data_IF_319908785613
#
_entry.id   IF_319908785613
#
_cell.length_a   1.000
_cell.length_b   1.000
_cell.length_c   1.000
_cell.angle_alpha   90.00
_cell.angle_beta   90.00
_cell.angle_gamma   90.00
#
_symmetry.space_group_name_H-M   'P 1'
#
loop_
_entity.id
_entity.type
_entity.pdbx_description
1 polymer ?
#
# COMPACT_ATOMS: atom_id res chain seq x y z
N UNK A 1 10.74 -4.42 -9.07
CA UNK A 1 11.17 -4.53 -7.78
C UNK A 1 11.35 -5.65 -7.11
N UNK A 2 12.11 -6.03 -5.77
CA UNK A 2 11.89 -7.22 -5.59
C UNK A 2 11.80 -6.77 -4.08
N UNK A 3 10.64 -8.12 -3.31
CA UNK A 3 10.24 -7.36 -1.60
C UNK A 3 10.83 -8.50 -0.65
N UNK A 4 9.97 -8.82 0.16
CA UNK A 4 10.36 -9.91 1.68
C UNK A 4 8.44 -9.79 1.81
N UNK A 5 7.76 -10.79 1.93
CA UNK A 5 6.58 -10.83 3.04
C UNK A 5 7.02 -10.85 4.54
N UNK A 6 5.96 -11.14 5.23
CA UNK A 6 5.99 -11.48 6.33
C UNK A 6 6.65 -12.84 7.34
N UNK A 7 6.89 -13.18 6.22
CA UNK A 7 7.56 -14.97 6.33
C UNK A 7 8.56 -14.58 5.86
N UNK A 8 8.99 -13.92 4.78
CA UNK A 8 10.36 -13.70 4.49
C UNK A 8 10.53 -14.42 3.57
N UNK A 9 9.66 -14.77 2.62
CA UNK A 9 9.58 -15.01 1.06
C UNK A 9 9.53 -13.93 0.18
N UNK A 10 10.61 -13.76 -1.15
CA UNK A 10 10.49 -12.77 -2.08
C UNK A 10 9.50 -12.91 -2.66
N UNK A 11 9.23 -11.60 -3.25
CA UNK A 11 7.85 -10.99 -3.77
C UNK A 11 8.10 -9.98 -4.67
N UNK A 12 7.58 -10.65 -5.95
CA UNK A 12 8.70 -9.52 -7.42
C UNK A 12 6.62 -8.91 -7.49
N UNK A 13 7.09 -6.98 -7.44
CA UNK A 13 6.54 -6.46 -7.44
C UNK A 13 5.26 -6.69 -9.13
N UNK A 14 5.67 -6.92 -9.72
CA UNK A 14 5.10 -7.67 -11.01
C UNK A 14 4.07 -8.45 -11.06
N UNK A 15 4.12 -8.72 -9.60
CA UNK A 15 3.34 -10.33 -9.73
C UNK A 15 1.75 -9.72 -9.62
N UNK A 16 1.59 -8.52 -9.07
CA UNK A 16 0.48 -8.18 -8.54
C UNK A 16 -0.30 -7.09 -10.01
N UNK A 17 0.62 -6.67 -10.42
CA UNK A 17 0.30 -5.74 -11.89
C UNK A 17 -0.33 -6.22 -12.60
N UNK A 18 -1.26 -6.17 -13.71
CA UNK A 18 -1.91 -6.82 -14.29
C UNK A 18 -3.73 -6.98 -13.89
N UNK A 19 -3.85 -6.21 -13.19
CA UNK A 19 -5.36 -5.69 -12.19
C UNK A 19 -5.18 -5.06 -11.76
N UNK A 20 -6.47 -3.96 -11.35
CA UNK A 20 -5.92 -2.96 -10.66
C UNK A 20 -5.52 -2.84 -9.17
N UNK A 21 -4.19 -2.24 -8.86
CA UNK A 21 -3.51 -2.43 -7.62
C UNK A 21 -3.61 -1.07 -6.94
N UNK A 22 -3.46 -1.22 -5.70
CA UNK A 22 -3.69 -0.10 -4.77
C UNK A 22 -2.49 -0.49 -3.68
N UNK A 23 -1.29 0.70 -4.32
CA UNK A 23 0.02 0.43 -3.29
C UNK A 23 0.37 1.63 -2.71
N UNK A 24 0.98 1.16 -1.29
CA UNK A 24 0.62 1.90 -0.22
C UNK A 24 2.22 1.77 0.37
N UNK A 25 3.01 3.25 0.62
CA UNK A 25 4.43 2.66 1.00
C UNK A 25 4.09 3.86 2.30
N UNK A 26 4.47 2.77 3.63
CA UNK A 26 4.11 3.02 5.06
C UNK A 26 5.11 3.26 6.71
N UNK A 27 4.86 3.41 7.14
CA UNK A 27 6.12 3.23 8.75
C UNK A 27 5.07 3.32 9.77
N UNK A 28 5.93 2.47 10.88
CA UNK A 28 5.09 2.27 12.00
C UNK A 28 5.08 4.41 12.45
N UNK A 29 6.33 4.55 12.38
CA UNK A 29 6.70 5.87 13.20
C UNK A 29 6.03 7.02 12.61
N UNK A 30 5.06 6.65 11.63
CA UNK A 30 4.56 7.85 10.77
C UNK A 30 3.47 8.06 10.86
N UNK A 31 3.04 9.43 12.12
CA UNK A 31 1.57 9.46 12.18
C UNK A 31 0.55 9.51 11.45
N UNK A 32 0.82 10.01 10.11
CA UNK A 32 -0.62 9.91 8.91
C UNK A 32 -0.34 8.55 8.39
N UNK A 33 0.72 8.10 8.68
CA UNK A 33 0.76 6.30 8.07
C UNK A 33 -0.50 5.75 8.88
N UNK A 34 -0.52 5.69 10.25
CA UNK A 34 -0.77 5.04 11.31
C UNK A 34 -2.67 5.56 11.21
N UNK A 35 -2.45 6.86 11.10
CA UNK A 35 -3.94 7.31 10.42
C UNK A 35 -4.91 6.77 9.40
N UNK A 36 -4.07 6.82 8.58
CA UNK A 36 -4.50 5.96 7.37
C UNK A 36 -5.07 4.28 7.68
N UNK A 37 -4.34 4.15 8.32
CA UNK A 37 -4.56 2.03 8.69
C UNK A 37 -5.65 2.07 7.99
N UNK A 38 -6.53 2.19 9.03
CA UNK A 38 -7.74 1.81 9.10
C UNK A 38 -9.13 2.47 8.14
N UNK A 39 -8.45 3.29 7.84
CA UNK A 39 -9.33 3.44 6.36
C UNK A 39 -9.07 2.75 5.20
N UNK A 40 -7.48 2.45 4.69
CA UNK A 40 -7.50 1.57 4.03
C UNK A 40 -7.50 -0.02 3.74
N UNK A 41 -7.44 -0.31 5.32
CA UNK A 41 -8.19 -1.76 5.95
C UNK A 41 -9.52 -1.88 5.80
N UNK A 42 -10.55 -0.67 5.67
CA UNK A 42 -11.91 -0.98 5.42
C UNK A 42 -12.09 -0.97 4.01
N UNK A 43 -11.23 -0.39 2.85
CA UNK A 43 -11.37 -0.16 1.78
C UNK A 43 -11.24 -1.10 0.92
N UNK A 44 -9.67 -2.08 1.65
CA UNK A 44 -10.11 -3.17 0.87
C UNK A 44 -10.79 -4.16 1.09
N UNK A 45 -11.61 -4.62 2.20
CA UNK A 45 -12.71 -5.14 2.23
C UNK A 45 -13.78 -4.95 1.34
N UNK A 46 -13.96 -3.70 1.18
CA UNK A 46 -15.22 -3.54 0.30
C UNK A 46 -14.94 -3.02 -1.04
N UNK A 47 -13.75 -3.03 -1.31
CA UNK A 47 -12.78 -3.27 -3.00
C UNK A 47 -12.67 -4.78 -3.32
N UNK A 48 -12.98 -5.71 -3.35
CA UNK A 48 -12.33 -6.92 -3.22
C UNK A 48 -11.93 -6.86 -5.04
N UNK A 49 -12.26 -6.04 -5.82
CA UNK A 49 -11.51 -6.18 -6.99
C UNK A 49 -10.71 -5.03 -7.50
N UNK A 50 -10.41 -4.90 -6.62
CA UNK A 50 -9.16 -3.84 -6.34
C UNK A 50 -7.98 -4.75 -5.67
N UNK A 51 -6.51 -5.05 -5.74
CA UNK A 51 -6.30 -5.17 -4.85
C UNK A 51 -5.19 -4.40 -4.24
N UNK A 52 -5.02 -4.56 -2.85
CA UNK A 52 -4.18 -3.58 -1.87
C UNK A 52 -2.88 -4.66 -1.72
N UNK A 53 -1.75 -3.36 -1.79
CA UNK A 53 -0.36 -3.89 -1.31
C UNK A 53 0.01 -3.02 -0.14
N UNK A 54 0.64 -3.47 0.92
CA UNK A 54 1.53 -2.77 1.73
C UNK A 54 2.44 -2.75 1.73
N UNK A 55 3.20 -1.83 1.64
CA UNK A 55 5.12 -1.66 1.39
C UNK A 55 5.35 -0.66 2.47
N UNK A 56 6.16 -1.58 3.85
CA UNK A 56 6.44 -0.91 4.35
C UNK A 56 7.76 -0.57 4.45
N UNK A 57 8.27 0.59 4.64
CA UNK A 57 9.57 1.29 4.26
C UNK A 57 10.95 1.13 5.30
N UNK A 58 11.77 0.00 4.99
CA UNK A 58 12.67 0.64 6.20
C UNK A 58 13.01 0.23 7.70
N UNK A 59 11.69 -0.89 7.49
CA UNK A 59 11.58 -1.52 9.25
C UNK A 59 11.88 -2.99 9.26
N UNK A 60 12.24 -3.39 10.36
CA UNK A 60 12.13 -5.03 10.56
C UNK A 60 10.78 -6.05 10.49
N UNK A 61 10.55 -7.04 10.31
CA UNK A 61 9.89 -7.76 10.36
C UNK A 61 9.34 -7.74 11.29
N UNK A 62 9.89 -7.93 12.37
CA UNK A 62 9.23 -7.94 14.00
C UNK A 62 8.77 -7.00 14.55
N UNK A 63 9.67 -6.02 14.64
CA UNK A 63 8.60 -4.41 14.58
C UNK A 63 7.30 -3.96 13.57
N UNK A 64 7.13 -4.58 12.45
CA UNK A 64 6.03 -4.49 11.19
C UNK A 64 5.04 -5.16 12.08
N UNK A 65 5.00 -6.79 12.49
CA UNK A 65 4.38 -7.41 13.56
C UNK A 65 3.63 -6.94 14.68
N UNK A 66 4.36 -6.59 15.50
CA UNK A 66 4.34 -5.68 16.45
C UNK A 66 2.84 -5.03 16.45
N UNK A 67 3.60 -3.99 15.54
CA UNK A 67 2.65 -2.80 15.29
C UNK A 67 1.45 -3.35 15.16
N UNK A 68 1.60 -3.80 14.19
CA UNK A 68 -0.18 -4.76 13.53
C UNK A 68 -1.00 -4.84 14.83
N UNK A 69 -0.16 -5.96 15.22
CA UNK A 69 -1.01 -6.40 16.36
C UNK A 69 -1.73 -5.95 17.91
N UNK A 70 -1.09 -4.88 17.97
CA UNK A 70 -0.97 -3.78 19.05
C UNK A 70 -2.51 -2.80 18.71
N UNK A 71 -2.31 -2.62 17.38
CA UNK A 71 -3.67 -2.05 16.35
C UNK A 71 -4.47 -2.69 15.80
N UNK A 72 -4.02 -3.90 15.88
CA UNK A 72 -5.24 -5.09 15.70
C UNK A 72 -5.58 -4.59 14.48
N UNK A 73 -4.77 -4.50 13.26
CA UNK A 73 -4.92 -3.97 11.68
C UNK A 73 -4.76 -5.61 11.00
N UNK A 74 -5.47 -5.62 10.04
CA UNK A 74 -5.14 -6.85 9.25
C UNK A 74 -5.20 -6.75 7.41
N UNK A 75 -3.78 -6.34 6.99
CA UNK A 75 -3.90 -6.28 6.01
C UNK A 75 -3.40 -7.10 4.60
N UNK A 76 -3.84 -7.00 3.77
CA UNK A 76 -3.56 -8.36 2.47
C UNK A 76 -2.30 -7.62 1.79
N UNK A 77 -1.49 -8.64 1.17
CA UNK A 77 -0.15 -8.44 0.66
C UNK A 77 0.91 -7.36 1.71
N UNK A 78 1.05 -7.81 2.62
CA UNK A 78 1.74 -6.74 3.80
C UNK A 78 3.27 -7.14 3.06
N UNK A 79 4.05 -6.21 2.64
CA UNK A 79 5.60 -6.30 1.69
C UNK A 79 6.39 -5.66 2.78
N UNK A 80 7.66 -6.22 3.02
CA UNK A 80 8.74 -5.28 3.54
C UNK A 80 9.96 -4.86 2.66
N UNK A 81 10.20 -3.86 2.52
CA UNK A 81 10.94 -3.37 2.15
C UNK A 81 12.25 -2.64 2.62
N UNK A 82 13.11 -3.51 2.86
CA UNK A 82 14.27 -3.08 4.44
C UNK A 82 15.32 -1.54 4.06
N UNK A 83 15.53 -1.54 2.80
CA UNK A 83 15.83 -0.61 2.14
C UNK A 83 15.09 1.14 1.66
N UNK A 84 13.96 0.73 1.92
CA UNK A 84 13.65 2.17 1.03
C UNK A 84 13.43 2.48 -0.49
N UNK A 85 13.64 0.73 -0.86
CA UNK A 85 13.81 1.11 -2.75
C UNK A 85 13.07 1.68 -3.50
N UNK A 86 11.34 1.49 -2.89
CA UNK A 86 10.13 1.47 -3.67
C UNK A 86 10.03 2.93 -3.55
N UNK A 87 10.43 3.45 -2.26
CA UNK A 87 9.75 5.19 -2.54
C UNK A 87 11.52 5.66 -3.14
N UNK A 88 12.50 5.59 -3.46
CA UNK A 88 13.63 5.64 -4.38
C UNK A 88 12.90 5.77 -5.46
N UNK A 89 12.42 4.40 -5.82
CA UNK A 89 12.36 3.98 -7.43
C UNK A 89 10.96 5.37 -7.76
N UNK A 90 9.86 5.65 -6.68
CA UNK A 90 8.84 6.62 -6.86
C UNK A 90 9.46 7.93 -6.76
N UNK A 91 10.66 7.69 -6.35
CA UNK A 91 11.22 9.72 -6.36
C UNK A 91 10.44 10.39 -4.69
N UNK A 92 9.89 9.68 -4.09
CA UNK A 92 9.23 9.37 -3.19
C UNK A 92 9.38 9.74 -1.36
N UNK A 93 10.22 10.67 -0.97
CA UNK A 93 10.34 11.03 0.18
C UNK A 93 9.67 11.42 1.46
N UNK A 94 8.38 11.47 1.00
CA UNK A 94 7.29 11.52 2.01
C UNK A 94 6.73 10.54 1.97
N UNK A 95 5.91 10.01 3.64
CA UNK A 95 4.97 8.88 3.88
C UNK A 95 4.02 9.56 4.32
N UNK A 96 2.77 9.13 4.27
CA UNK A 96 2.66 7.99 3.41
C UNK A 96 2.43 8.40 1.56
N UNK A 97 3.11 7.25 0.89
CA UNK A 97 2.59 7.87 -0.61
C UNK A 97 2.10 6.62 -0.91
N UNK A 98 0.62 6.50 -1.59
CA UNK A 98 -0.27 5.83 -2.16
C UNK A 98 -0.16 5.90 -3.75
N UNK A 99 -0.02 4.77 -4.76
CA UNK A 99 -0.05 4.81 -5.90
C UNK A 99 -1.24 3.96 -6.34
N UNK A 100 -2.01 4.18 -7.66
CA UNK A 100 -2.84 3.82 -8.18
C UNK A 100 -2.67 3.35 -9.48
N UNK A 101 -2.58 2.01 -9.48
CA UNK A 101 -2.50 1.37 -11.07
C UNK A 101 -3.65 0.91 -11.86
N UNK A 102 -3.62 0.86 -12.80
CA UNK A 102 -4.78 0.19 -13.56
C UNK A 102 -4.68 -1.12 -13.91
N UNK A 103 -5.49 -1.86 -14.41
CA UNK A 103 -5.51 -2.89 -15.06
C UNK A 103 -4.43 -3.52 -15.94
N UNK A 104 -3.59 -2.53 -16.89
CA UNK A 104 -2.69 -2.77 -17.84
C UNK A 104 -1.42 -2.53 -17.39
N UNK A 105 -1.33 -2.41 -15.79
CA UNK A 105 0.08 -2.12 -15.08
C UNK A 105 0.60 -0.40 -15.30
N UNK A 106 -0.13 0.61 -15.74
CA UNK A 106 -0.04 1.81 -15.47
C UNK A 106 -0.41 2.73 -14.82
N UNK A 107 0.70 3.79 -14.22
CA UNK A 107 0.25 4.58 -12.70
C UNK A 107 -0.89 5.46 -13.38
N UNK A 108 -1.79 5.49 -12.62
CA UNK A 108 -2.65 6.29 -13.01
C UNK A 108 -2.70 7.89 -12.16
N UNK A 109 -2.16 7.34 -10.75
CA UNK A 109 -2.35 8.82 -9.73
C UNK A 109 -1.48 8.05 -8.72
N UNK A 110 -0.87 9.29 -8.38
CA UNK A 110 -0.19 9.01 -7.09
C UNK A 110 -0.58 10.19 -5.98
N UNK A 111 -1.13 9.72 -4.83
CA UNK A 111 -0.84 10.47 -3.29
C UNK A 111 0.03 10.90 -2.62
N UNK A 112 -0.06 11.81 -2.85
CA UNK A 112 1.19 12.31 -0.99
C UNK A 112 1.21 12.32 -0.13
N UNK A 113 1.02 11.54 1.39
CA UNK A 113 0.67 12.19 2.37
C UNK A 113 -0.96 11.45 2.77
N UNK A 114 -1.58 12.14 4.16
CA UNK A 114 -2.68 10.90 4.19
C UNK A 114 -3.47 11.18 3.30
N UNK A 115 -4.71 9.82 2.86
CA UNK A 115 -5.63 10.00 2.26
C UNK A 115 -6.92 9.59 3.39
N UNK A 116 -7.50 11.03 3.02
CA UNK A 116 -9.24 10.60 4.02
C UNK A 116 -10.03 8.94 3.25
N UNK A 117 -11.23 9.31 3.90
CA UNK A 117 -11.71 8.34 3.70
C UNK A 117 -12.48 8.94 2.14
N UNK A 118 -12.95 10.02 2.27
CA UNK A 118 -13.53 10.83 1.04
C UNK A 118 -12.39 10.72 -0.20
N UNK A 119 -11.45 11.21 -0.02
CA UNK A 119 -10.82 11.46 -1.09
C UNK A 119 -10.15 9.53 -1.75
N UNK A 120 -10.28 8.59 -0.99
CA UNK A 120 -9.52 7.56 -1.31
C UNK A 120 -10.45 6.80 -1.80
N UNK A 121 -12.21 7.25 -1.57
CA UNK A 121 -13.38 6.49 -2.62
C UNK A 121 -13.06 7.54 -3.77
N UNK A 122 -12.60 8.73 -3.70
CA UNK A 122 -12.93 9.30 -4.78
C UNK A 122 -11.76 8.61 -6.10
N UNK A 123 -10.94 8.85 -5.52
CA UNK A 123 -9.74 8.43 -6.10
C UNK A 123 -9.85 6.63 -6.84
N UNK A 124 -10.82 6.14 -6.21
CA UNK A 124 -10.96 4.18 -6.39
C UNK A 124 -12.39 4.44 -7.64
N UNK A 125 -13.21 5.07 -7.19
CA UNK A 125 -14.05 5.40 -8.28
C UNK A 125 -13.80 6.17 -9.55
N UNK A 126 -12.96 6.95 -9.66
CA UNK A 126 -11.95 7.80 -10.82
C UNK A 126 -11.55 7.17 -11.59
N UNK A 127 -10.29 5.97 -11.09
CA UNK A 127 -9.82 5.05 -11.50
C UNK A 127 -10.28 3.78 -11.91
N UNK A 128 -11.02 3.14 -11.13
CA UNK A 128 -11.24 1.55 -11.10
C UNK A 128 -13.13 1.88 -11.41
N UNK A 129 -13.53 3.18 -11.67
CA UNK A 129 -14.68 2.96 -12.24
C UNK A 129 -15.25 1.72 -12.96
N UNK A 130 -14.86 1.64 -14.22
CA UNK A 130 -14.92 0.88 -15.42
C UNK A 130 -14.51 -0.40 -15.38
N UNK A 131 -13.58 -0.92 -14.10
CA UNK A 131 -13.31 -2.01 -14.12
C UNK A 131 -13.82 -2.87 -12.43
N UNK A 132 -14.43 -1.93 -12.26
CA UNK A 132 -15.59 -2.42 -10.93
C UNK A 132 -17.09 -3.30 -11.12
#
# INVERSE_FOLDING_TARGET
LSFRDIHGQPVQLQDYLGQPVVINLWATWCPPCRREMPVLQAAQEKTPDVTFVFINQGESTLHVQHFLAAQELSLDNLLLDSNAHMGQAVSSLSLPTTLFYDAEGRLRNNHLGELSKASLNHALQSIYKESL
#
